data_IF_212581666125
#
_entry.id   IF_212581666125
#
_cell.length_a   1.000
_cell.length_b   1.000
_cell.length_c   1.000
_cell.angle_alpha   90.00
_cell.angle_beta   90.00
_cell.angle_gamma   90.00
#
_symmetry.space_group_name_H-M   'P 1'
#
loop_
_entity.id
_entity.type
_entity.pdbx_description
1 polymer ?
#
# COMPACT_ATOMS: atom_id res chain seq x y z
N UNK A 1 14.14 -13.21 0.50
CA UNK A 1 13.00 -12.80 0.00
C UNK A 1 13.21 -11.34 -0.87
N UNK A 2 12.79 -11.14 -1.89
CA UNK A 2 13.15 -10.18 -2.28
C UNK A 2 11.95 -9.29 -2.22
N UNK A 3 12.13 -7.90 -1.85
CA UNK A 3 11.00 -7.26 -1.54
C UNK A 3 10.40 -6.82 -2.49
N UNK A 4 9.06 -7.37 -3.20
CA UNK A 4 8.26 -6.11 -4.46
C UNK A 4 8.21 -4.85 -4.10
N UNK A 5 7.63 -4.31 -3.22
CA UNK A 5 7.00 -3.93 -2.64
C UNK A 5 6.99 -2.29 -3.29
N UNK A 6 8.42 -1.85 -3.75
CA UNK A 6 8.75 -0.83 -4.57
C UNK A 6 8.47 -1.02 -6.36
N UNK A 7 7.53 -1.68 -6.36
CA UNK A 7 7.37 -1.93 -8.09
C UNK A 7 5.87 -1.10 -8.18
N UNK A 8 5.07 -1.05 -7.22
CA UNK A 8 4.19 -0.43 -7.49
C UNK A 8 4.17 1.25 -7.45
N UNK A 9 5.11 1.56 -7.27
CA UNK A 9 5.49 2.79 -6.97
C UNK A 9 6.44 3.88 -8.57
N UNK A 10 6.73 3.22 -9.63
CA UNK A 10 6.56 3.32 -10.58
C UNK A 10 5.97 3.81 -11.77
N UNK A 11 6.76 3.99 -12.86
CA UNK A 11 5.35 3.93 -13.66
C UNK A 11 4.54 3.06 -14.00
N UNK A 12 3.66 3.49 -14.56
CA UNK A 12 2.75 2.07 -15.22
C UNK A 12 3.28 1.12 -15.80
N UNK A 13 3.71 1.53 -17.10
CA UNK A 13 4.75 0.34 -17.78
C UNK A 13 6.15 -0.20 -17.40
N UNK A 14 6.82 0.75 -16.29
CA UNK A 14 7.83 -0.11 -16.22
C UNK A 14 7.30 -0.94 -14.40
N UNK A 15 6.08 -1.02 -13.89
CA UNK A 15 5.35 -1.68 -12.90
C UNK A 15 4.95 -2.92 -13.46
N UNK A 16 4.94 -2.68 -14.95
CA UNK A 16 4.02 -3.88 -15.75
C UNK A 16 5.29 -5.17 -16.22
N UNK A 17 6.35 -4.55 -17.04
CA UNK A 17 7.27 -5.06 -17.02
C UNK A 17 8.13 -5.55 -16.05
N UNK A 18 8.14 -4.93 -15.00
CA UNK A 18 8.78 -5.75 -13.43
C UNK A 18 8.00 -6.58 -12.75
N UNK A 19 6.59 -6.37 -12.95
CA UNK A 19 5.75 -7.77 -12.57
C UNK A 19 6.00 -8.96 -13.07
N UNK A 20 5.94 -8.73 -14.89
CA UNK A 20 6.35 -9.69 -15.23
C UNK A 20 7.40 -10.67 -15.27
N UNK A 21 8.32 -9.98 -15.43
CA UNK A 21 9.91 -9.99 -15.05
C UNK A 21 10.07 -11.15 -13.83
N UNK A 22 9.11 -10.67 -12.64
CA UNK A 22 8.94 -11.63 -11.40
C UNK A 22 8.25 -12.73 -11.64
N UNK A 23 6.88 -13.04 -12.06
CA UNK A 23 6.23 -13.81 -12.41
C UNK A 23 7.02 -14.90 -13.20
N UNK A 24 7.78 -14.70 -14.26
CA UNK A 24 9.11 -16.12 -14.91
C UNK A 24 9.86 -16.37 -14.33
N UNK A 25 10.24 -15.66 -13.04
CA UNK A 25 11.60 -15.53 -12.14
C UNK A 25 11.23 -16.69 -11.15
N UNK A 26 9.86 -17.52 -10.99
CA UNK A 26 9.71 -18.41 -9.78
C UNK A 26 8.62 -18.60 -9.79
N UNK A 27 7.78 -19.40 -9.29
CA UNK A 27 6.42 -19.92 -9.49
C UNK A 27 5.94 -19.34 -7.86
N UNK A 28 6.77 -19.31 -7.07
CA UNK A 28 6.30 -18.94 -5.60
C UNK A 28 5.94 -17.27 -5.91
N UNK A 29 6.68 -16.54 -6.87
CA UNK A 29 5.94 -15.15 -6.93
C UNK A 29 4.65 -14.94 -7.79
N UNK A 30 4.76 -15.98 -8.23
CA UNK A 30 3.04 -16.21 -9.08
C UNK A 30 2.18 -16.45 -7.23
N UNK A 31 1.96 -17.05 -6.62
CA UNK A 31 1.60 -17.35 -5.54
C UNK A 31 1.75 -16.05 -4.34
N UNK A 32 2.35 -15.35 -4.69
CA UNK A 32 2.90 -13.91 -3.69
C UNK A 32 1.84 -12.92 -4.16
N UNK A 33 2.28 -12.92 -5.85
CA UNK A 33 0.94 -12.13 -6.37
C UNK A 33 0.06 -12.11 -6.20
N UNK A 34 -0.56 -13.67 -6.05
CA UNK A 34 -1.98 -13.96 -6.40
C UNK A 34 -2.79 -13.79 -5.02
N UNK A 35 -1.99 -13.72 -3.52
CA UNK A 35 -2.15 -13.65 -2.45
C UNK A 35 -2.79 -11.97 -2.44
N UNK A 36 -1.29 -11.03 -2.70
CA UNK A 36 -1.78 -10.01 -2.58
C UNK A 36 -2.37 -9.04 -3.56
N UNK A 37 -3.24 -10.04 -4.74
CA UNK A 37 -4.30 -9.64 -5.39
C UNK A 37 -5.38 -9.52 -4.69
N UNK A 38 -5.96 -11.06 -4.29
CA UNK A 38 -6.66 -11.06 -3.92
C UNK A 38 -7.07 -10.79 -2.37
N UNK A 39 -6.20 -10.31 -1.84
CA UNK A 39 -6.59 -9.75 -0.41
C UNK A 39 -7.47 -8.62 -0.34
N UNK A 40 -8.55 -8.71 0.65
CA UNK A 40 -8.97 -7.78 0.61
C UNK A 40 -8.74 -6.00 0.67
N UNK A 41 -7.23 -5.91 2.01
CA UNK A 41 -7.35 -4.98 1.95
C UNK A 41 -5.35 -5.31 2.45
N UNK A 42 -4.56 -4.28 2.70
CA UNK A 42 -3.03 -4.11 3.21
C UNK A 42 -2.82 -3.27 4.59
N UNK A 43 -2.48 -3.84 5.23
CA UNK A 43 -2.07 -4.03 6.75
C UNK A 43 -1.04 -3.34 7.15
N UNK A 44 -0.48 -2.13 7.15
CA UNK A 44 1.40 -1.59 7.53
C UNK A 44 1.60 -1.63 9.17
N UNK A 45 2.59 -2.66 8.90
CA UNK A 45 2.85 -2.33 10.77
C UNK A 45 4.36 -1.06 10.18
N UNK A 46 4.05 0.34 10.85
CA UNK A 46 5.81 0.77 10.66
C UNK A 46 6.04 0.95 11.67
N UNK A 47 7.49 0.96 11.82
CA UNK A 47 7.59 1.63 13.03
C UNK A 47 8.42 2.91 13.25
N UNK A 48 8.48 3.88 12.28
CA UNK A 48 8.47 5.11 11.98
C UNK A 48 7.16 6.30 12.91
N UNK A 49 7.82 7.51 13.18
CA UNK A 49 7.57 7.89 13.30
C UNK A 49 7.52 9.74 12.74
N UNK A 50 6.96 10.10 11.58
CA UNK A 50 6.88 10.87 10.87
C UNK A 50 5.87 12.16 12.40
N UNK A 51 6.46 13.58 12.35
CA UNK A 51 6.08 14.67 12.59
C UNK A 51 5.32 15.77 12.31
N UNK A 52 6.58 15.47 11.00
CA UNK A 52 6.08 17.04 10.14
C UNK A 52 4.85 16.34 8.80
N UNK A 53 3.85 17.04 8.85
CA UNK A 53 2.97 16.75 7.46
C UNK A 53 4.02 16.84 6.05
N UNK A 54 5.28 17.47 5.75
CA UNK A 54 5.73 16.71 4.97
C UNK A 54 6.62 15.13 5.09
N UNK A 55 7.25 15.01 6.14
CA UNK A 55 7.57 13.59 6.69
C UNK A 55 6.29 12.28 6.43
N UNK A 56 5.10 12.73 6.90
CA UNK A 56 3.85 12.15 6.42
C UNK A 56 4.08 11.99 4.87
N UNK A 57 4.11 13.11 4.27
CA UNK A 57 3.56 12.97 2.89
C UNK A 57 4.84 12.10 1.71
N UNK A 58 5.70 12.15 2.44
CA UNK A 58 7.07 11.39 2.00
C UNK A 58 7.16 9.66 2.19
N UNK A 59 6.08 9.59 3.64
CA UNK A 59 6.27 8.56 4.05
C UNK A 59 5.13 7.70 3.38
N UNK A 60 3.78 8.44 3.10
CA UNK A 60 2.69 7.31 2.42
C UNK A 60 2.10 8.03 1.50
N UNK A 61 2.47 8.70 0.88
CA UNK A 61 1.80 9.23 -0.19
C UNK A 61 2.70 9.52 -1.58
N UNK A 62 4.09 9.60 -1.38
CA UNK A 62 4.93 9.76 -2.33
C UNK A 62 5.26 8.71 -2.65
N UNK A 63 5.56 8.21 -3.52
CA UNK A 63 5.69 7.21 -4.67
C UNK A 63 7.51 7.17 -4.27
N UNK A 64 7.62 5.79 -3.30
CA UNK A 64 8.84 5.67 -2.82
C UNK A 64 9.29 4.85 -1.51
N UNK A 65 7.79 4.61 -1.37
CA UNK A 65 7.67 3.63 0.39
C UNK A 65 8.41 2.32 0.13
N UNK A 66 9.11 1.72 0.69
CA UNK A 66 9.65 0.54 0.98
C UNK A 66 8.45 -0.89 1.52
N UNK A 67 7.24 -0.09 2.21
CA UNK A 67 6.11 -0.92 2.80
C UNK A 67 5.16 0.07 2.59
N UNK A 68 5.09 -0.03 1.26
CA UNK A 68 3.11 0.29 0.50
C UNK A 68 3.25 -0.29 -0.77
N UNK A 69 2.32 -1.01 -0.87
CA UNK A 69 1.39 -1.23 -2.08
C UNK A 69 0.43 -0.79 -3.05
N UNK A 70 0.66 0.42 -3.56
CA UNK A 70 0.30 1.34 -3.95
C UNK A 70 -1.02 1.06 -5.15
N UNK A 71 -0.51 -0.46 -5.59
CA UNK A 71 -1.70 -0.95 -6.46
C UNK A 71 -3.02 -0.83 -5.69
N UNK A 72 -3.14 -1.34 -4.66
CA UNK A 72 -4.15 -1.92 -3.67
C UNK A 72 -5.03 -0.74 -3.34
N UNK A 73 -6.31 -1.30 -3.64
CA UNK A 73 -7.67 -0.02 -3.33
C UNK A 73 -7.30 0.39 -2.09
N UNK A 74 -7.42 -0.67 -1.04
CA UNK A 74 -7.90 -0.36 0.47
C UNK A 74 -6.80 -0.52 1.67
N UNK A 75 -5.84 0.66 1.92
CA UNK A 75 -4.80 0.01 2.36
C UNK A 75 -4.46 0.88 4.39
N UNK A 76 -4.29 0.07 5.48
CA UNK A 76 -4.41 0.77 6.48
C UNK A 76 -2.51 0.57 6.95
N UNK A 77 -2.62 1.74 7.39
CA UNK A 77 -1.58 1.40 8.72
C UNK A 77 -1.87 1.66 10.09
N UNK A 78 -0.77 1.14 10.66
CA UNK A 78 -0.40 1.31 12.14
C UNK A 78 1.28 1.35 12.36
N UNK A 79 1.15 2.38 13.15
CA UNK A 79 2.63 3.30 13.15
C UNK A 79 3.05 2.77 14.75
N UNK A 80 4.36 3.28 15.32
CA UNK A 80 5.01 2.44 16.79
C UNK A 80 4.36 3.20 18.03
N UNK A 81 3.64 4.93 17.20
CA UNK A 81 3.10 5.64 18.27
C UNK A 81 1.50 5.22 18.50
N UNK A 82 1.25 3.92 17.78
CA UNK A 82 -0.32 3.93 17.62
C UNK A 82 -1.30 4.93 16.69
N UNK A 83 -0.40 5.75 16.16
CA UNK A 83 -0.94 6.71 14.78
C UNK A 83 -1.53 5.63 13.79
N UNK A 84 -2.80 5.52 13.78
CA UNK A 84 -3.35 4.88 12.19
C UNK A 84 -3.87 5.81 11.45
N UNK A 85 -4.47 4.93 9.80
CA UNK A 85 -4.84 5.86 8.92
C UNK A 85 -5.03 4.86 7.94
N UNK A 86 -6.13 5.09 7.04
CA UNK A 86 -6.34 4.70 5.96
C UNK A 86 -5.29 5.77 4.64
N UNK A 87 -4.99 4.38 3.37
CA UNK A 87 -4.32 4.98 2.38
C UNK A 87 -5.35 4.38 0.90
N UNK A 88 -5.64 4.98 0.39
CA UNK A 88 -6.78 4.47 -1.20
C UNK A 88 -6.00 4.99 -2.44
N UNK A 89 -6.23 4.24 -3.29
CA UNK A 89 -5.79 4.18 -4.98
C UNK A 89 -7.10 4.71 -5.51
N UNK A 90 -6.70 6.23 -5.84
CA UNK A 90 -7.30 6.96 -6.17
C UNK A 90 -8.48 6.90 -7.59
N UNK A 91 -7.62 6.15 -8.19
CA UNK A 91 -8.09 5.01 -9.60
C UNK A 91 -9.66 4.92 -9.63
N UNK A 92 -9.46 4.13 -8.01
CA UNK A 92 -10.30 2.59 -7.85
C UNK A 92 -11.43 3.17 -6.74
N UNK A 93 -10.74 4.00 -5.73
CA UNK A 93 -11.95 4.45 -4.77
C UNK A 93 -11.98 5.94 -3.79
N UNK A 94 -13.18 6.16 -4.19
CA UNK A 94 -13.33 7.60 -4.09
C UNK A 94 -13.17 7.70 -2.31
N UNK A 95 -11.99 9.23 -1.98
CA UNK A 95 -11.79 9.50 -0.82
C UNK A 95 -13.57 9.54 0.40
N UNK A 96 -14.69 9.86 -0.58
CA UNK A 96 -16.03 9.71 0.52
C UNK A 96 -16.67 8.80 1.08
N UNK A 97 -16.16 7.52 -0.15
CA UNK A 97 -16.35 6.02 0.94
C UNK A 97 -15.14 5.69 1.82
N UNK A 98 -13.82 6.07 1.61
CA UNK A 98 -12.94 6.15 2.82
C UNK A 98 -13.17 6.58 3.70
N UNK A 99 -13.59 7.47 3.64
CA UNK A 99 -14.18 8.58 4.52
C UNK A 99 -14.67 7.84 5.50
N UNK A 100 -16.45 7.41 4.59
CA UNK A 100 -17.22 6.85 5.20
C UNK A 100 -17.14 5.82 5.94
N UNK A 101 -16.20 5.04 5.77
CA UNK A 101 -15.72 3.47 6.32
C UNK A 101 -14.72 4.29 7.76
N UNK A 102 -14.24 5.06 7.39
CA UNK A 102 -13.23 5.20 8.65
C UNK A 102 -14.20 5.79 9.89
N UNK A 103 -15.04 6.34 9.62
CA UNK A 103 -16.17 6.83 10.56
C UNK A 103 -17.20 5.90 10.91
N UNK A 104 -17.22 5.12 10.55
CA UNK A 104 -18.06 3.59 11.01
C UNK A 104 -17.08 2.92 11.72
N UNK A 105 -15.99 2.84 11.13
CA UNK A 105 -14.86 2.21 12.18
C UNK A 105 -14.08 2.57 13.52
N UNK A 106 -14.80 4.00 13.99
CA UNK A 106 -14.54 4.57 15.16
C UNK A 106 -15.41 4.95 15.67
N UNK A 107 -16.75 4.40 15.20
CA UNK A 107 -17.98 4.66 16.18
C UNK A 107 -17.61 3.72 17.81
N UNK A 108 -18.11 4.48 18.65
CA UNK A 108 -18.03 3.53 20.05
C UNK A 108 -19.14 2.59 20.30
#
# INVERSE_FOLDING_TARGET
MAQISGLSSLSPATTRGNRQTLLELSPANVDYFHVLDSTMFVLYLDSGNPETPNEIARGDYIRGGFNRWFDKALQFYVRAIGRSGILTEHGILYDTTATGLLDYSQKP
#
